data_IF_071923168731
#
_entry.id   IF_071923168731
#
_cell.length_a   1.000
_cell.length_b   1.000
_cell.length_c   1.000
_cell.angle_alpha   90.00
_cell.angle_beta   90.00
_cell.angle_gamma   90.00
#
_symmetry.space_group_name_H-M   'P 1'
#
loop_
_entity.id
_entity.type
_entity.pdbx_description
1 polymer ?
#
# COMPACT_ATOMS: atom_id res chain seq x y z
N UNK A 1 47.94 -19.22 6.70
CA UNK A 1 47.51 -17.92 7.37
C UNK A 1 46.56 -18.04 6.47
N UNK A 2 45.04 -18.74 7.02
CA UNK A 2 44.00 -18.31 6.43
C UNK A 2 43.20 -16.28 6.91
N UNK A 3 43.32 -16.15 6.18
CA UNK A 3 42.29 -14.57 5.90
C UNK A 3 40.92 -14.79 6.08
N UNK A 4 40.86 -14.41 7.68
CA UNK A 4 39.24 -14.49 8.17
C UNK A 4 38.34 -13.57 7.37
N UNK A 5 37.85 -14.22 6.25
CA UNK A 5 36.97 -13.31 5.51
C UNK A 5 35.42 -13.25 6.36
N UNK A 6 35.83 -11.43 6.47
CA UNK A 6 34.59 -11.14 7.56
C UNK A 6 33.37 -12.09 7.10
N UNK A 7 32.69 -12.36 7.86
CA UNK A 7 31.06 -12.82 7.05
C UNK A 7 30.35 -11.70 7.11
N UNK A 8 30.36 -10.77 5.85
CA UNK A 8 28.74 -9.90 5.69
C UNK A 8 27.81 -10.12 6.28
N UNK A 9 27.33 -9.21 7.56
CA UNK A 9 26.05 -9.81 8.66
C UNK A 9 25.32 -8.53 7.69
N UNK A 10 24.25 -8.98 7.14
CA UNK A 10 23.32 -7.90 6.86
C UNK A 10 22.45 -6.69 7.96
N UNK A 11 22.12 -5.43 7.63
CA UNK A 11 21.29 -4.77 9.10
C UNK A 11 20.18 -4.64 8.37
N UNK A 12 19.23 -4.40 8.90
CA UNK A 12 17.91 -4.23 8.87
C UNK A 12 17.59 -3.23 7.93
N UNK A 13 18.14 -1.76 7.68
CA UNK A 13 18.13 -1.19 6.80
C UNK A 13 18.56 -1.35 5.75
N UNK A 14 20.09 -2.33 5.30
CA UNK A 14 20.29 -3.11 4.12
C UNK A 14 18.74 -4.01 3.42
N UNK A 15 18.79 -4.66 4.35
CA UNK A 15 17.62 -5.97 4.05
C UNK A 15 16.31 -5.02 3.59
N UNK A 16 15.60 -4.00 4.13
CA UNK A 16 14.62 -3.43 3.34
C UNK A 16 15.08 -2.28 2.41
N UNK A 17 15.76 -2.03 2.05
CA UNK A 17 16.64 -1.26 1.02
C UNK A 17 16.35 -2.41 -0.45
N UNK A 18 16.98 -3.48 -0.16
CA UNK A 18 16.96 -4.85 -1.17
C UNK A 18 15.70 -5.27 -1.47
N UNK A 19 14.49 -5.15 0.03
CA UNK A 19 13.48 -5.70 -0.75
C UNK A 19 12.74 -4.40 -1.18
N UNK A 20 12.87 -2.79 -1.06
CA UNK A 20 12.25 -2.13 -1.66
C UNK A 20 12.55 -2.13 -3.38
N UNK A 21 13.98 -2.25 -3.66
CA UNK A 21 14.28 -2.38 -5.01
C UNK A 21 13.85 -3.49 -5.14
N UNK A 22 14.04 -4.70 -5.08
CA UNK A 22 12.97 -5.93 -5.86
C UNK A 22 11.43 -5.72 -6.14
N UNK A 23 10.99 -5.06 -4.93
CA UNK A 23 9.75 -4.96 -5.15
C UNK A 23 9.15 -3.87 -6.45
N UNK A 24 10.12 -2.94 -6.68
CA UNK A 24 9.66 -1.73 -7.50
C UNK A 24 10.75 -2.10 -8.57
N UNK A 25 11.40 -3.43 -9.02
CA UNK A 25 11.71 -3.53 -10.32
C UNK A 25 10.62 -4.57 -10.82
N UNK A 26 9.89 -4.88 -10.16
CA UNK A 26 8.54 -5.29 -10.76
C UNK A 26 7.45 -4.56 -11.43
N UNK A 27 7.44 -3.25 -11.23
CA UNK A 27 7.09 -2.15 -12.06
C UNK A 27 7.36 -2.83 -13.56
N UNK A 28 8.72 -2.68 -13.83
CA UNK A 28 9.20 -2.95 -15.37
C UNK A 28 8.98 -4.26 -15.70
N UNK A 29 8.32 -5.37 -15.19
CA UNK A 29 8.46 -6.71 -15.30
C UNK A 29 7.32 -6.90 -15.78
N UNK A 30 5.71 -5.98 -16.09
CA UNK A 30 4.75 -6.55 -16.34
C UNK A 30 4.58 -7.42 -17.51
N UNK A 31 5.18 -7.72 -18.98
CA UNK A 31 5.03 -8.60 -19.88
C UNK A 31 5.67 -10.30 -19.39
N UNK A 32 6.99 -9.87 -18.77
CA UNK A 32 7.81 -11.18 -18.25
C UNK A 32 6.65 -11.43 -16.78
N UNK A 33 6.14 -12.50 -16.59
CA UNK A 33 5.11 -13.18 -15.53
C UNK A 33 6.17 -13.96 -14.84
N UNK A 34 7.11 -14.89 -15.70
CA UNK A 34 7.67 -15.23 -14.69
C UNK A 34 9.25 -14.41 -14.12
N UNK A 35 9.91 -13.58 -14.89
CA UNK A 35 10.71 -12.81 -14.14
C UNK A 35 10.11 -11.74 -12.91
N UNK A 36 8.73 -11.28 -13.26
CA UNK A 36 8.25 -10.83 -11.97
C UNK A 36 7.85 -11.65 -11.07
N UNK A 37 7.57 -12.58 -10.90
CA UNK A 37 7.06 -13.74 -9.84
C UNK A 37 8.32 -14.43 -9.05
N UNK A 38 9.38 -14.14 -9.74
CA UNK A 38 10.51 -14.47 -9.45
C UNK A 38 11.00 -13.41 -8.63
N UNK A 39 11.13 -12.14 -9.08
CA UNK A 39 11.45 -11.17 -8.41
C UNK A 39 10.95 -10.58 -7.73
N UNK A 40 9.37 -10.56 -7.56
CA UNK A 40 9.06 -10.65 -5.76
C UNK A 40 8.85 -11.15 -4.97
N UNK A 41 9.03 -12.56 -5.54
CA UNK A 41 9.28 -13.87 -4.42
C UNK A 41 10.71 -13.72 -3.60
N UNK A 42 11.52 -13.34 -4.42
CA UNK A 42 13.01 -12.50 -3.80
C UNK A 42 13.00 -11.23 -3.16
N UNK A 43 11.91 -10.49 -3.14
CA UNK A 43 11.37 -9.59 -2.07
C UNK A 43 10.63 -10.13 -1.30
N UNK A 44 10.03 -10.84 -0.83
CA UNK A 44 9.40 -11.35 -0.18
C UNK A 44 10.68 -12.46 1.08
N UNK A 45 11.36 -12.90 0.10
CA UNK A 45 12.07 -14.03 0.91
C UNK A 45 13.43 -12.98 1.71
N UNK A 46 14.21 -11.99 1.17
CA UNK A 46 14.05 -10.69 1.92
C UNK A 46 13.90 -10.08 3.01
N UNK A 47 12.36 -10.08 2.63
CA UNK A 47 11.46 -9.14 3.80
C UNK A 47 11.71 -10.30 5.10
N UNK A 48 11.05 -11.33 4.73
CA UNK A 48 11.40 -12.66 6.23
C UNK A 48 12.59 -12.48 6.13
N UNK A 49 13.67 -12.49 6.07
CA UNK A 49 15.33 -12.39 6.58
C UNK A 49 15.25 -11.07 6.95
N UNK A 50 14.64 -9.97 6.84
CA UNK A 50 13.98 -8.44 7.58
C UNK A 50 13.92 -8.86 8.85
N UNK A 51 12.51 -9.45 8.90
CA UNK A 51 11.63 -9.90 10.34
C UNK A 51 12.74 -11.01 11.18
N UNK A 52 13.03 -11.91 11.14
CA UNK A 52 13.97 -12.66 11.47
C UNK A 52 15.20 -11.91 11.97
N UNK A 53 16.04 -11.18 11.45
CA UNK A 53 16.72 -10.36 11.93
C UNK A 53 16.33 -9.51 13.31
N UNK A 54 15.24 -8.65 12.95
CA UNK A 54 14.67 -8.03 13.88
C UNK A 54 13.60 -8.78 14.93
N UNK A 55 13.81 -9.87 14.89
CA UNK A 55 13.55 -11.18 16.06
C UNK A 55 12.08 -10.92 16.40
N UNK A 56 11.31 -10.53 15.16
CA UNK A 56 9.59 -10.39 15.31
C UNK A 56 9.14 -11.84 15.54
N UNK A 57 8.42 -11.46 16.83
CA UNK A 57 7.64 -13.52 17.26
C UNK A 57 6.74 -12.54 17.63
N UNK A 58 5.16 -14.04 17.63
CA UNK A 58 3.91 -14.27 18.67
C UNK A 58 4.31 -14.43 19.79
N UNK A 59 2.64 -13.94 19.97
CA UNK A 59 2.96 -14.16 21.79
C UNK A 59 2.76 -15.39 22.24
N UNK A 60 3.29 -16.45 21.39
CA UNK A 60 3.66 -17.74 21.83
C UNK A 60 5.50 -18.14 21.50
N UNK A 61 6.10 -16.77 21.08
CA UNK A 61 7.39 -16.58 20.58
C UNK A 61 7.93 -17.82 19.72
N UNK A 62 6.71 -17.70 19.07
CA UNK A 62 7.53 -18.12 17.05
C UNK A 62 7.71 -16.91 16.43
N UNK A 63 8.56 -17.34 15.50
CA UNK A 63 8.90 -16.63 14.97
C UNK A 63 8.12 -16.01 13.49
N UNK A 64 8.11 -14.49 13.29
CA UNK A 64 6.80 -13.79 12.57
C UNK A 64 7.39 -14.72 11.25
N UNK A 65 6.27 -15.21 10.42
CA UNK A 65 6.38 -15.17 9.05
C UNK A 65 5.18 -15.29 8.20
N UNK A 66 5.85 -14.91 7.04
CA UNK A 66 4.93 -14.32 6.09
C UNK A 66 3.71 -15.49 5.18
N UNK A 67 2.44 -14.82 5.57
CA UNK A 67 1.72 -15.86 5.13
C UNK A 67 2.04 -16.72 3.83
N UNK A 68 1.76 -17.64 3.86
CA UNK A 68 2.16 -18.79 2.93
C UNK A 68 0.73 -18.66 1.80
N UNK A 69 1.10 -18.96 0.56
CA UNK A 69 -0.20 -19.45 -0.82
C UNK A 69 -0.90 -20.40 -0.21
N UNK A 70 -0.57 -21.38 0.51
CA UNK A 70 -1.24 -22.92 0.31
C UNK A 70 -1.88 -22.48 1.93
N UNK A 71 -1.67 -21.87 2.65
CA UNK A 71 -2.10 -22.04 4.48
C UNK A 71 -3.61 -20.88 4.18
N UNK A 72 -4.46 -21.78 3.82
CA UNK A 72 -5.98 -21.46 3.59
C UNK A 72 -6.35 -21.78 4.90
N UNK A 73 -6.86 -20.90 5.62
CA UNK A 73 -7.70 -20.67 6.48
C UNK A 73 -7.26 -20.96 8.41
N UNK A 74 -6.11 -21.01 8.50
CA UNK A 74 -5.66 -21.54 9.50
C UNK A 74 -4.39 -20.60 10.44
N UNK A 75 -4.34 -19.39 9.98
CA UNK A 75 -3.27 -18.16 10.18
C UNK A 75 -3.40 -17.32 10.81
N UNK A 76 -5.04 -16.94 10.89
CA UNK A 76 -5.60 -15.72 11.25
C UNK A 76 -5.76 -15.96 12.82
N UNK A 77 -5.58 -17.09 13.09
CA UNK A 77 -6.33 -17.40 14.69
C UNK A 77 -5.27 -17.05 15.27
N UNK A 78 -4.16 -16.43 15.10
CA UNK A 78 -3.02 -16.52 15.91
C UNK A 78 -3.50 -14.82 16.64
N UNK A 79 -3.96 -14.82 17.45
CA UNK A 79 -4.67 -13.34 18.59
C UNK A 79 -3.21 -12.93 19.03
N UNK A 80 -2.38 -12.68 18.46
CA UNK A 80 -1.21 -11.38 18.97
C UNK A 80 -0.74 -10.93 18.40
N UNK A 81 -0.18 -9.59 18.66
CA UNK A 81 0.72 -8.67 17.01
C UNK A 81 2.50 -9.33 17.88
N UNK A 82 2.94 -9.73 16.39
CA UNK A 82 4.17 -9.63 16.57
C UNK A 82 5.15 -8.72 17.29
N UNK A 83 5.70 -9.03 18.33
CA UNK A 83 6.94 -7.94 19.07
C UNK A 83 8.46 -8.49 18.76
N UNK A 84 8.99 -7.21 19.24
CA UNK A 84 10.30 -7.31 19.29
C UNK A 84 10.51 -8.53 20.42
N UNK A 85 11.13 -9.45 20.59
CA UNK A 85 11.39 -10.37 21.91
C UNK A 85 13.10 -9.15 22.72
N UNK A 86 13.78 -8.40 21.63
CA UNK A 86 14.77 -8.09 22.77
C UNK A 86 15.02 -6.54 22.73
N UNK A 87 13.91 -5.99 22.91
CA UNK A 87 13.15 -4.81 23.60
C UNK A 87 14.22 -3.49 23.31
N UNK A 88 15.04 -3.84 22.06
CA UNK A 88 16.24 -3.00 21.31
C UNK A 88 15.67 -2.23 19.91
N UNK A 89 14.25 -2.46 19.31
CA UNK A 89 13.86 -1.84 18.23
C UNK A 89 14.02 -0.05 18.31
N UNK A 90 14.94 0.14 17.30
CA UNK A 90 15.81 1.33 17.12
C UNK A 90 14.09 1.99 16.34
N UNK A 91 13.94 3.24 16.04
CA UNK A 91 13.26 3.99 15.12
C UNK A 91 13.76 3.81 13.86
N UNK A 92 14.67 3.76 14.09
CA UNK A 92 15.51 3.36 12.38
C UNK A 92 14.91 2.19 11.94
N UNK A 93 14.83 1.11 12.58
CA UNK A 93 14.17 -0.64 12.33
C UNK A 93 13.20 -0.26 11.94
N UNK A 94 11.99 0.19 12.80
CA UNK A 94 10.65 0.26 12.72
C UNK A 94 10.76 1.41 10.90
N UNK A 95 11.84 2.31 10.89
CA UNK A 95 11.03 3.11 9.63
C UNK A 95 11.48 1.72 8.37
N UNK A 96 12.69 1.14 8.31
CA UNK A 96 13.21 0.33 7.53
C UNK A 96 12.04 -0.86 7.05
N UNK A 97 11.45 -1.35 8.21
CA UNK A 97 10.32 -2.08 8.16
C UNK A 97 8.93 -1.86 7.60
N UNK A 98 8.82 -0.37 7.57
CA UNK A 98 7.44 0.02 7.38
C UNK A 98 7.60 0.54 5.72
N UNK A 99 8.69 0.99 5.28
CA UNK A 99 9.33 0.96 3.88
C UNK A 99 8.93 0.09 3.49
N UNK A 100 9.54 -1.30 3.89
CA UNK A 100 9.57 -2.43 2.85
C UNK A 100 8.61 -3.32 2.68
N UNK A 101 7.50 -3.51 4.08
CA UNK A 101 6.23 -3.76 3.76
C UNK A 101 5.06 -2.98 3.21
N UNK A 102 5.32 -1.46 2.75
CA UNK A 102 4.39 -1.11 2.32
C UNK A 102 4.95 -0.79 0.75
N UNK A 103 6.22 -1.16 0.40
CA UNK A 103 6.95 -1.56 -0.75
C UNK A 103 5.91 -3.18 -1.26
N UNK A 104 6.26 -3.86 -0.72
CA UNK A 104 5.77 -5.26 -0.72
C UNK A 104 3.71 -4.99 -1.52
N UNK A 105 3.33 -4.12 -0.93
CA UNK A 105 2.14 -4.00 -0.67
C UNK A 105 1.71 -3.06 -2.20
N UNK A 106 2.49 -2.05 -2.04
CA UNK A 106 2.19 -1.04 -3.40
C UNK A 106 2.82 -2.24 -4.72
N UNK A 107 3.68 -2.83 -4.87
CA UNK A 107 4.04 -3.27 -6.14
C UNK A 107 3.63 -4.65 -5.86
N UNK A 108 3.10 -5.54 -5.12
CA UNK A 108 2.54 -6.83 -5.64
C UNK A 108 2.28 -7.47 -6.85
N UNK A 109 2.14 -8.00 -7.24
CA UNK A 109 2.20 -8.63 -9.04
C UNK A 109 0.56 -8.87 -9.10
N UNK A 110 -0.13 -8.91 -7.59
CA UNK A 110 -1.55 -9.03 -8.05
C UNK A 110 -2.18 -8.66 -6.93
N UNK A 111 -3.69 -7.95 -6.71
CA UNK A 111 -4.32 -7.90 -5.89
C UNK A 111 -4.86 -8.75 -4.67
N UNK A 112 -5.03 -9.56 -4.62
CA UNK A 112 -5.00 -10.52 -4.13
C UNK A 112 -3.48 -10.77 -2.92
N UNK A 113 -2.47 -10.37 -3.48
CA UNK A 113 -1.15 -10.98 -2.80
C UNK A 113 -0.70 -9.47 -2.02
N UNK A 114 -1.19 -8.41 -2.63
CA UNK A 114 -1.10 -6.48 -1.42
C UNK A 114 -2.04 -6.88 -0.77
N UNK A 115 -3.30 -7.54 -0.68
CA UNK A 115 -4.04 -7.23 0.08
C UNK A 115 -3.61 -8.58 1.41
N UNK A 116 -3.42 -9.78 0.83
CA UNK A 116 -2.37 -10.61 1.79
C UNK A 116 -1.29 -9.58 2.79
N UNK A 117 -0.73 -8.86 2.51
CA UNK A 117 0.53 -8.51 2.99
C UNK A 117 -0.27 -7.35 3.76
N UNK A 118 -1.77 -6.45 3.20
CA UNK A 118 -2.66 -5.85 4.00
C UNK A 118 -2.80 -5.91 5.30
N UNK A 119 -3.21 -7.46 5.27
CA UNK A 119 -4.54 -7.95 6.36
C UNK A 119 -3.05 -8.67 7.09
N UNK A 120 -1.85 -9.08 7.05
CA UNK A 120 -0.92 -9.53 7.48
C UNK A 120 -0.44 -8.52 8.30
N UNK A 121 -0.18 -6.87 7.48
CA UNK A 121 0.14 -5.95 8.28
C UNK A 121 -0.96 -5.66 9.54
N UNK A 122 -2.13 -5.31 9.22
CA UNK A 122 -3.21 -4.89 10.26
C UNK A 122 -3.71 -5.71 11.35
N UNK A 123 -3.43 -7.07 10.86
CA UNK A 123 -3.72 -8.12 11.89
C UNK A 123 -2.82 -8.53 13.44
N UNK A 124 -1.58 -8.24 12.47
CA UNK A 124 -0.05 -9.38 12.89
C UNK A 124 0.95 -8.44 13.41
N UNK A 125 0.90 -6.97 13.02
CA UNK A 125 1.47 -6.11 13.45
C UNK A 125 1.49 -5.21 14.43
N UNK A 126 1.93 -5.15 15.45
CA UNK A 126 1.61 -3.79 16.54
C UNK A 126 2.51 -2.81 16.59
N UNK A 127 2.29 -1.48 17.33
CA UNK A 127 2.99 -0.37 17.62
C UNK A 127 4.67 -0.75 17.73
N UNK A 128 5.41 -0.20 17.49
CA UNK A 128 5.87 0.86 17.07
C UNK A 128 5.98 0.63 15.41
N UNK A 129 5.80 -0.88 15.62
CA UNK A 129 5.63 -1.06 13.39
C UNK A 129 4.62 -0.37 12.74
N UNK A 130 3.65 -0.77 13.29
CA UNK A 130 2.68 -0.45 13.05
C UNK A 130 1.72 0.97 13.29
N UNK A 131 1.63 2.58 13.03
CA UNK A 131 1.37 3.68 12.97
C UNK A 131 -0.02 3.93 12.14
N UNK A 132 -0.64 5.23 12.88
CA UNK A 132 -1.78 5.70 11.62
C UNK A 132 -1.24 6.42 10.48
N UNK A 133 0.11 6.77 10.31
CA UNK A 133 0.99 7.25 9.40
C UNK A 133 0.97 6.20 8.45
N UNK A 134 1.35 5.17 9.18
CA UNK A 134 1.61 3.63 8.02
C UNK A 134 0.32 3.24 7.80
N UNK A 135 -0.81 2.70 8.31
CA UNK A 135 -2.14 2.64 7.84
C UNK A 135 -2.68 3.48 6.83
N UNK A 136 -2.58 4.89 6.43
CA UNK A 136 -2.63 5.71 5.59
C UNK A 136 -1.87 5.30 4.21
N UNK A 137 -0.65 5.21 4.56
CA UNK A 137 0.23 4.92 3.33
C UNK A 137 -0.10 3.35 2.68
N UNK A 138 -0.46 2.09 3.56
CA UNK A 138 -0.91 1.09 2.92
C UNK A 138 -2.61 1.06 2.26
N UNK A 139 -3.02 2.17 2.64
CA UNK A 139 -4.55 2.26 2.43
C UNK A 139 -4.00 3.34 1.26
N UNK A 140 -3.30 3.73 1.06
CA UNK A 140 -2.61 4.81 -0.36
C UNK A 140 -2.03 3.60 -1.61
N UNK A 141 -1.44 3.01 -1.20
CA UNK A 141 -0.78 1.58 -1.88
C UNK A 141 -1.55 0.67 -2.23
N UNK A 142 -2.72 -0.05 -1.42
CA UNK A 142 -3.47 -0.77 -1.75
C UNK A 142 -4.71 -0.17 -3.18
N UNK A 143 -5.31 1.62 -2.72
CA UNK A 143 -6.17 2.05 -3.84
C UNK A 143 -4.72 2.30 -5.05
N UNK A 144 -3.92 2.46 -5.18
CA UNK A 144 -2.60 2.55 -6.09
C UNK A 144 -2.61 1.40 -7.00
N UNK A 145 -2.45 0.23 -6.07
CA UNK A 145 -2.84 -1.27 -6.59
C UNK A 145 -3.78 -1.55 -7.95
N UNK A 146 -4.99 -1.18 -6.61
CA UNK A 146 -6.65 -1.27 -7.55
C UNK A 146 -6.63 -0.45 -8.84
N UNK A 147 -5.68 0.93 -8.94
CA UNK A 147 -6.37 1.42 -9.75
C UNK A 147 -5.51 1.27 -10.76
N UNK A 148 -4.38 0.73 -10.67
CA UNK A 148 -3.54 -0.42 -12.06
C UNK A 148 -4.12 -1.11 -12.82
N UNK A 149 -5.54 -1.71 -12.18
CA UNK A 149 -5.87 -3.27 -12.98
C UNK A 149 -7.58 -2.54 -12.49
N UNK A 150 -7.64 -1.52 -12.75
CA UNK A 150 -8.89 -0.82 -13.16
C UNK A 150 -9.86 -0.73 -14.33
N UNK A 151 -9.64 -1.88 -14.92
CA UNK A 151 -10.09 -2.40 -16.55
C UNK A 151 -11.49 -2.80 -16.17
N UNK A 152 -11.75 -3.65 -15.07
CA UNK A 152 -13.33 -3.90 -14.77
C UNK A 152 -14.02 -3.21 -13.76
N UNK A 153 -14.96 -2.91 -13.97
CA UNK A 153 -16.09 -2.22 -12.91
C UNK A 153 -16.12 -2.86 -11.57
N UNK A 154 -16.03 -3.97 -11.94
CA UNK A 154 -16.43 -4.76 -10.54
C UNK A 154 -14.94 -4.36 -9.11
N UNK A 155 -13.55 -4.64 -10.19
CA UNK A 155 -12.81 -3.95 -9.43
C UNK A 155 -12.92 -2.56 -8.58
N UNK A 156 -13.43 -1.30 -9.57
CA UNK A 156 -13.50 -0.41 -9.33
C UNK A 156 -14.53 -0.18 -8.48
N UNK A 157 -15.73 -1.06 -7.78
CA UNK A 157 -16.32 -0.92 -6.89
C UNK A 157 -15.55 -1.71 -5.94
N UNK A 158 -14.99 -2.64 -5.42
CA UNK A 158 -14.44 -2.65 -4.43
C UNK A 158 -13.38 -1.73 -4.29
N UNK A 159 -12.60 -1.03 -4.98
CA UNK A 159 -11.76 -0.02 -5.02
C UNK A 159 -12.14 1.30 -4.35
N UNK A 160 -13.50 1.69 -4.38
CA UNK A 160 -14.38 2.41 -3.86
C UNK A 160 -14.50 2.21 -2.39
N UNK A 161 -14.50 0.84 -1.90
CA UNK A 161 -14.53 1.13 -0.56
C UNK A 161 -13.35 1.39 0.20
N UNK A 162 -12.38 1.17 0.09
CA UNK A 162 -10.80 2.20 0.40
C UNK A 162 -10.93 3.10 0.16
N UNK A 163 -11.52 3.88 -0.86
CA UNK A 163 -11.56 5.71 -0.92
C UNK A 163 -12.49 6.05 0.11
N UNK A 164 -13.52 5.00 0.50
CA UNK A 164 -14.36 5.79 1.73
C UNK A 164 -13.94 5.67 2.87
N UNK A 165 -13.21 4.40 2.86
CA UNK A 165 -11.88 4.24 4.34
C UNK A 165 -11.42 5.49 4.51
N UNK A 166 -10.62 6.05 3.60
CA UNK A 166 -10.01 7.24 3.34
C UNK A 166 -10.36 8.16 3.77
N UNK A 167 -11.79 8.57 3.30
CA UNK A 167 -12.88 9.70 4.02
C UNK A 167 -12.90 9.57 5.30
N UNK A 168 -13.03 8.54 5.80
CA UNK A 168 -13.60 8.74 6.92
C UNK A 168 -12.90 8.90 7.70
N UNK A 169 -11.18 8.05 7.70
CA UNK A 169 -10.16 8.52 8.20
C UNK A 169 -9.87 10.22 8.01
N UNK A 170 -10.60 11.09 7.58
CA UNK A 170 -10.18 11.73 7.01
C UNK A 170 -8.50 12.32 6.45
N UNK A 171 -8.25 11.56 5.33
CA UNK A 171 -7.12 11.26 4.82
C UNK A 171 -7.04 12.67 4.36
N UNK A 172 -7.63 13.54 3.56
CA UNK A 172 -7.18 14.40 2.77
C UNK A 172 -7.56 15.81 3.17
N UNK A 173 -7.64 15.62 4.66
CA UNK A 173 -7.61 16.76 5.85
C UNK A 173 -6.19 16.76 7.02
N UNK A 174 -5.47 15.57 6.86
CA UNK A 174 -4.41 15.28 7.87
C UNK A 174 -3.22 16.15 7.23
N UNK A 175 -2.54 17.18 7.66
CA UNK A 175 -1.63 18.30 7.97
C UNK A 175 -0.26 17.51 7.31
N UNK A 176 0.24 18.24 5.85
CA UNK A 176 1.34 17.75 5.75
C UNK A 176 2.80 17.66 6.75
N UNK A 177 2.74 17.05 7.58
CA UNK A 177 4.29 16.44 8.59
C UNK A 177 5.55 17.31 7.12
N UNK A 178 6.45 17.94 7.84
CA UNK A 178 7.59 18.83 7.72
C UNK A 178 8.23 17.49 7.69
N UNK A 179 8.32 16.57 6.88
CA UNK A 179 9.62 15.68 7.24
C UNK A 179 10.69 15.64 5.95
N UNK A 180 11.74 16.11 5.87
CA UNK A 180 12.57 16.11 4.64
C UNK A 180 12.82 14.88 4.56
N UNK A 181 13.10 14.30 5.32
CA UNK A 181 13.40 12.20 4.62
C UNK A 181 12.47 11.57 4.14
N UNK A 182 10.82 12.08 3.98
CA UNK A 182 9.29 11.79 3.64
C UNK A 182 9.20 11.93 2.63
N UNK A 183 9.54 10.86 1.56
CA UNK A 183 9.50 10.87 0.00
C UNK A 183 7.57 10.88 -0.14
N UNK A 184 6.78 10.88 1.27
CA UNK A 184 5.24 11.17 0.84
C UNK A 184 4.91 12.45 1.46
N UNK A 185 5.58 13.75 0.79
CA UNK A 185 5.60 15.33 1.09
C UNK A 185 3.74 15.61 1.74
N UNK A 186 2.91 14.51 0.97
CA UNK A 186 1.77 15.25 1.07
C UNK A 186 0.85 14.02 0.73
N UNK A 187 0.38 13.04 1.49
CA UNK A 187 -0.34 12.15 1.62
C UNK A 187 -2.09 12.49 1.40
N UNK A 188 -2.49 13.47 1.29
CA UNK A 188 -4.18 14.14 0.92
C UNK A 188 -4.02 14.11 -0.70
N UNK A 189 -2.90 14.86 -1.29
CA UNK A 189 -2.60 15.03 -2.14
C UNK A 189 -2.37 13.84 -3.03
N UNK A 190 -1.64 12.64 -2.40
CA UNK A 190 -1.25 11.04 -3.21
C UNK A 190 -2.84 10.32 -3.30
N UNK A 191 -3.35 10.81 -1.70
CA UNK A 191 -4.84 10.09 -1.80
C UNK A 191 -5.84 10.51 -2.89
N UNK A 192 -5.69 11.83 -2.92
CA UNK A 192 -7.06 12.18 -4.18
C UNK A 192 -6.37 11.45 -5.35
N UNK A 193 -4.85 11.69 -5.76
CA UNK A 193 -4.39 11.54 -7.24
C UNK A 193 -4.54 10.08 -7.39
N UNK A 194 -4.42 9.01 -6.85
CA UNK A 194 -4.33 7.27 -6.50
C UNK A 194 -5.85 7.18 -6.95
N UNK A 195 -6.92 7.69 -6.50
CA UNK A 195 -8.36 7.60 -6.28
C UNK A 195 -9.39 7.93 -8.13
N UNK A 196 -8.28 9.31 -7.92
CA UNK A 196 -9.24 9.73 -8.98
C UNK A 196 -9.59 8.89 -10.59
N UNK A 197 -8.82 7.95 -10.67
CA UNK A 197 -8.82 6.96 -12.03
C UNK A 197 -9.98 6.09 -11.60
N UNK A 198 -10.26 5.62 -10.55
CA UNK A 198 -11.37 4.48 -9.69
C UNK A 198 -12.93 5.49 -9.91
N UNK A 199 -12.91 6.73 -9.38
CA UNK A 199 -13.62 8.06 -9.23
C UNK A 199 -14.28 8.06 -10.74
N UNK A 200 -13.04 8.15 -11.76
CA UNK A 200 -13.93 8.81 -13.02
C UNK A 200 -14.60 7.37 -13.76
N UNK A 201 -14.16 5.85 -13.50
CA UNK A 201 -14.79 5.06 -14.51
C UNK A 201 -16.41 4.59 -13.44
N UNK A 202 -16.33 4.79 -12.09
CA UNK A 202 -17.76 4.66 -11.30
C UNK A 202 -18.00 5.67 -11.64
N UNK A 203 -18.17 6.81 -12.97
CA UNK A 203 -18.77 8.36 -12.74
C UNK A 203 -19.15 9.10 -10.89
N UNK A 204 -17.95 9.26 -10.66
CA UNK A 204 -18.02 9.48 -9.54
C UNK A 204 -16.67 10.65 -9.37
N UNK A 205 -16.94 11.48 -8.21
CA UNK A 205 -16.08 12.63 -7.86
C UNK A 205 -16.35 13.12 -6.35
N UNK A 206 -14.92 13.39 -5.70
CA UNK A 206 -14.88 14.30 -4.77
C UNK A 206 -15.97 15.27 -4.76
N UNK A 207 -16.35 15.76 -3.36
CA UNK A 207 -17.41 16.99 -3.65
C UNK A 207 -16.40 18.34 -3.35
N UNK A 208 -16.61 19.75 -3.18
CA UNK A 208 -15.93 20.49 -3.53
C UNK A 208 -15.37 20.88 -1.94
N UNK A 209 -15.87 20.31 -0.81
CA UNK A 209 -15.37 20.20 0.23
C UNK A 209 -14.70 18.95 0.46
N UNK A 210 -14.11 18.13 -0.52
CA UNK A 210 -13.60 16.88 -0.30
C UNK A 210 -13.51 15.90 0.75
N UNK A 211 -14.74 16.01 1.46
CA UNK A 211 -15.16 14.80 1.91
C UNK A 211 -15.89 13.91 1.99
N UNK A 212 -16.77 14.40 1.03
CA UNK A 212 -18.03 13.23 0.28
C UNK A 212 -17.35 12.75 -1.00
N UNK A 213 -18.72 11.66 -1.51
CA UNK A 213 -18.45 11.30 -3.12
C UNK A 213 -19.50 11.92 -3.53
N UNK A 214 -19.73 12.42 -4.78
CA UNK A 214 -20.60 13.08 -5.20
C UNK A 214 -20.83 12.36 -6.99
N UNK A 215 -22.18 11.99 -7.47
CA UNK A 215 -22.32 11.34 -8.76
C UNK A 215 -21.13 12.85 -9.60
N UNK A 216 -20.52 12.54 -10.53
CA UNK A 216 -20.23 12.99 -11.69
C UNK A 216 -21.27 13.31 -12.62
N UNK A 217 -22.03 15.15 -12.82
CA UNK A 217 -23.34 15.20 -13.08
C UNK A 217 -22.81 15.23 -14.46
N UNK A 218 -23.62 14.24 -15.39
CA UNK A 218 -23.09 14.31 -17.13
C UNK A 218 -24.05 15.53 -16.96
N UNK A 219 -22.85 16.64 -17.78
CA UNK A 219 -23.89 18.12 -18.65
C UNK A 219 -24.14 17.40 -19.93
N UNK A 220 -25.07 16.73 -19.66
CA UNK A 220 -26.06 16.79 -20.69
C UNK A 220 -26.13 18.05 -21.21
N UNK A 221 -24.77 18.00 -22.60
CA UNK A 221 -25.47 19.46 -23.17
C UNK A 221 -26.71 19.35 -23.26
N UNK A 222 -27.49 20.34 -23.15
CA UNK A 222 -28.89 20.57 -23.02
C UNK A 222 -28.37 21.71 -24.32
N UNK A 223 -28.57 20.95 -25.72
CA UNK A 223 -28.61 22.36 -26.63
C UNK A 223 -28.71 23.56 -26.66
N UNK A 224 -28.31 24.66 -26.16
CA UNK A 224 -28.74 26.13 -25.98
C UNK A 224 -28.95 26.41 -27.22
N UNK A 225 -29.85 26.11 -27.96
CA UNK A 225 -30.38 26.34 -29.54
C UNK A 225 -30.63 27.94 -28.86
N UNK A 226 -29.65 28.41 -29.70
CA UNK A 226 -30.16 30.12 -29.74
C UNK A 226 -31.38 30.32 -30.11
N UNK A 227 -32.21 31.51 -29.47
CA UNK A 227 -33.05 32.03 -29.84
C UNK A 227 -33.25 32.47 -31.54
N UNK A 228 -34.25 31.72 -32.44
CA UNK A 228 -34.83 31.82 -33.72
C UNK A 228 -35.07 33.46 -33.79
N UNK A 229 -34.19 34.11 -34.34
CA UNK A 229 -34.57 35.57 -34.67
C UNK A 229 -36.05 35.78 -35.11
N UNK A 230 -36.88 36.35 -35.00
CA UNK A 230 -38.57 36.71 -35.42
C UNK A 230 -38.27 37.24 -36.69
N UNK A 231 -39.21 36.95 -37.57
CA UNK A 231 -39.35 37.28 -39.20
C UNK A 231 -40.08 39.04 -38.40
N UNK A 232 -39.14 40.14 -39.51
CA UNK A 232 -39.96 41.00 -39.25
C UNK A 232 -40.92 41.11 -40.59
N UNK A 233 -42.11 41.39 -40.62
CA UNK A 233 -43.10 41.73 -40.97
C UNK A 233 -43.24 43.22 -41.22
#
# INVERSE_FOLDING_TARGET
MSVDRARFVPTVDYLASRVCKNAKLCKDLTHDLSALQATYSQAEKLFQDLMDKMRLTDNMGNPARLPNDNDDNNSMDRNGYYQNTNNTMTRSDAAAFQRAICSLVRYAPTRDKALKYLCFFLDQIGPPLRTAKTEITMLINIIYMYAKDASSPGVAQQALDFIKIGLERDVMNIPAEHDPNDSFQDPANVFFSVSKPILRQLNLRFSQDRRSLVQASSYSSSSFMPPRPRPYY
#
